data_IF_102552814419
#
_entry.id   IF_102552814419
#
_cell.length_a   1.000
_cell.length_b   1.000
_cell.length_c   1.000
_cell.angle_alpha   90.00
_cell.angle_beta   90.00
_cell.angle_gamma   90.00
#
_symmetry.space_group_name_H-M   'P 1'
#
loop_
_entity.id
_entity.type
_entity.pdbx_description
1 polymer ?
#
# COMPACT_ATOMS: atom_id res chain seq x y z
N UNK A 1 -31.25 47.84 20.43
CA UNK A 1 -29.83 47.91 20.69
C UNK A 1 -29.70 47.26 21.49
N UNK A 2 -28.63 46.23 21.38
CA UNK A 2 -27.33 45.45 21.44
C UNK A 2 -27.38 43.90 21.66
N UNK A 3 -27.11 43.56 20.11
CA UNK A 3 -26.48 41.82 20.27
C UNK A 3 -25.13 41.82 20.64
N UNK A 4 -24.44 41.13 21.89
CA UNK A 4 -23.52 40.78 22.22
C UNK A 4 -22.99 39.09 21.31
N UNK A 5 -21.75 39.58 20.77
CA UNK A 5 -21.03 39.19 20.08
C UNK A 5 -20.55 37.64 20.32
N UNK A 6 -20.84 36.73 19.41
CA UNK A 6 -19.87 35.22 18.60
C UNK A 6 -18.57 35.17 19.68
N UNK A 7 -18.95 33.91 20.70
CA UNK A 7 -18.09 32.95 20.97
C UNK A 7 -17.73 31.62 20.30
N UNK A 8 -16.91 31.87 19.88
CA UNK A 8 -16.63 29.85 19.10
C UNK A 8 -17.58 28.96 20.12
N UNK A 9 -17.84 28.04 19.72
CA UNK A 9 -18.54 27.17 20.42
C UNK A 9 -17.82 26.49 21.52
N UNK A 10 -18.84 26.06 22.62
CA UNK A 10 -17.98 25.01 23.28
C UNK A 10 -17.51 24.06 22.89
N UNK A 11 -16.51 23.25 22.29
CA UNK A 11 -16.38 22.18 22.20
C UNK A 11 -16.88 21.29 23.79
N UNK A 12 -17.96 20.32 24.07
CA UNK A 12 -18.44 19.88 24.84
C UNK A 12 -17.94 18.32 25.07
N UNK A 13 -17.13 17.79 24.06
CA UNK A 13 -17.10 16.34 23.75
C UNK A 13 -15.38 16.23 23.07
N UNK A 14 -14.45 15.33 23.65
CA UNK A 14 -13.21 15.33 23.80
C UNK A 14 -12.11 15.55 23.63
N UNK A 15 -12.27 16.91 24.32
CA UNK A 15 -10.91 17.64 24.75
C UNK A 15 -10.08 16.77 25.68
N UNK A 16 -8.82 16.99 25.13
CA UNK A 16 -7.58 16.01 25.60
C UNK A 16 -7.15 16.62 27.42
N UNK A 17 -7.37 16.32 28.02
CA UNK A 17 -7.00 16.93 29.33
C UNK A 17 -6.04 16.49 29.97
N UNK A 18 -5.48 15.21 29.92
CA UNK A 18 -4.43 14.61 30.14
C UNK A 18 -2.86 14.47 29.89
N UNK A 19 -2.09 14.75 30.44
CA UNK A 19 -1.01 15.08 29.74
C UNK A 19 0.32 13.54 30.31
N UNK A 20 1.58 13.05 29.13
CA UNK A 20 2.42 12.32 29.94
C UNK A 20 3.48 12.76 30.08
N UNK A 21 4.34 12.73 30.48
CA UNK A 21 5.91 13.45 30.27
C UNK A 21 6.98 11.72 30.76
N UNK A 22 8.05 11.71 29.66
CA UNK A 22 9.44 11.12 29.99
C UNK A 22 10.12 11.89 29.47
N UNK A 23 11.41 11.58 30.01
CA UNK A 23 12.33 11.97 29.54
C UNK A 23 13.65 11.28 28.86
N UNK A 24 13.73 11.95 28.12
CA UNK A 24 14.79 11.31 26.78
C UNK A 24 16.40 12.21 26.92
N UNK A 25 17.32 10.83 26.06
CA UNK A 25 18.20 12.15 25.54
C UNK A 25 18.60 12.22 24.78
N UNK A 26 19.04 13.32 24.29
CA UNK A 26 19.50 13.95 23.04
C UNK A 26 19.48 12.88 21.67
N UNK A 27 19.64 12.16 21.82
CA UNK A 27 19.73 11.05 20.48
C UNK A 27 18.38 10.25 20.84
N UNK A 28 18.18 10.27 21.47
CA UNK A 28 16.60 9.14 21.69
C UNK A 28 15.78 10.20 20.73
N UNK A 29 15.49 11.53 21.40
CA UNK A 29 14.34 12.74 21.12
C UNK A 29 14.99 12.63 19.42
N UNK A 30 16.21 13.28 18.85
CA UNK A 30 16.37 13.08 16.91
C UNK A 30 16.33 11.95 16.76
N UNK A 31 16.30 11.05 16.71
CA UNK A 31 15.50 9.63 16.60
C UNK A 31 14.00 9.39 16.65
N UNK A 32 13.43 9.85 17.47
CA UNK A 32 11.75 10.11 17.51
C UNK A 32 11.60 11.28 16.64
N UNK A 33 12.22 12.46 16.65
CA UNK A 33 12.12 13.22 15.78
C UNK A 33 12.41 13.28 14.02
N UNK A 34 12.93 12.46 13.79
CA UNK A 34 13.58 12.17 12.29
C UNK A 34 12.10 11.21 12.03
N UNK A 35 12.06 10.60 12.68
CA UNK A 35 10.66 9.63 12.60
C UNK A 35 9.26 9.92 12.32
N UNK A 36 8.82 11.05 13.39
CA UNK A 36 7.63 11.64 12.95
C UNK A 36 7.21 12.69 12.13
N UNK A 37 8.71 13.23 11.17
CA UNK A 37 9.10 14.70 10.15
C UNK A 37 8.73 13.47 9.19
N UNK A 38 9.15 12.40 9.00
CA UNK A 38 9.60 11.36 7.57
C UNK A 38 8.06 11.29 7.63
N UNK A 39 7.25 10.99 8.92
CA UNK A 39 5.55 10.34 8.48
C UNK A 39 4.82 11.73 7.82
N UNK A 40 5.15 12.89 8.44
CA UNK A 40 4.67 14.54 8.00
C UNK A 40 3.87 14.24 9.44
N UNK A 41 4.75 13.74 10.74
CA UNK A 41 3.22 13.63 11.72
C UNK A 41 3.78 15.29 12.36
N UNK A 42 2.56 15.11 13.37
CA UNK A 42 3.04 16.61 14.52
C UNK A 42 3.23 15.57 15.56
N UNK A 43 4.45 15.93 16.35
CA UNK A 43 5.31 15.02 17.76
C UNK A 43 3.82 14.40 18.84
N UNK A 44 2.98 15.43 18.75
CA UNK A 44 2.03 14.77 19.64
C UNK A 44 0.68 13.78 19.14
N UNK A 45 0.90 14.03 17.94
CA UNK A 45 0.12 12.89 17.01
C UNK A 45 0.63 11.41 17.14
N UNK A 46 1.97 11.57 16.63
CA UNK A 46 2.79 10.61 16.72
C UNK A 46 2.58 10.16 18.21
N UNK A 47 3.11 10.66 19.17
CA UNK A 47 3.12 9.93 20.17
C UNK A 47 1.92 9.24 20.75
N UNK A 48 0.37 10.04 20.22
CA UNK A 48 -0.78 9.35 20.72
C UNK A 48 -0.81 8.00 20.24
N UNK A 49 -0.15 7.97 18.79
CA UNK A 49 -0.45 6.71 17.67
C UNK A 49 0.40 5.93 18.53
N UNK A 50 1.46 6.18 18.62
CA UNK A 50 2.67 5.22 19.27
C UNK A 50 1.77 4.41 20.38
N UNK A 51 1.71 5.22 21.40
CA UNK A 51 1.13 4.81 22.71
C UNK A 51 -0.26 4.31 22.57
N UNK A 52 -1.45 4.61 21.92
CA UNK A 52 -2.04 4.22 21.87
C UNK A 52 -2.55 3.04 21.26
N UNK A 53 -1.87 2.72 20.04
CA UNK A 53 -2.01 1.07 19.40
C UNK A 53 -1.20 0.64 19.58
N UNK A 54 -0.76 0.01 21.16
CA UNK A 54 -0.40 -0.94 21.63
C UNK A 54 -0.70 -2.29 21.50
N UNK A 55 -1.22 -2.36 19.72
CA UNK A 55 -1.34 -4.07 19.92
C UNK A 55 -0.57 -3.86 18.79
N UNK A 56 0.42 -2.77 18.01
CA UNK A 56 1.49 -2.78 17.04
C UNK A 56 2.60 -2.61 17.27
N UNK A 57 3.44 -3.78 18.29
CA UNK A 57 4.84 -3.42 18.85
C UNK A 57 5.34 -4.18 18.29
N UNK A 58 4.96 -5.51 17.28
CA UNK A 58 5.60 -6.44 16.27
C UNK A 58 4.96 -6.22 14.91
N UNK A 59 6.06 -5.89 13.83
CA UNK A 59 5.47 -5.39 12.67
C UNK A 59 5.68 -4.28 12.32
N UNK A 60 6.33 -3.27 12.37
CA UNK A 60 7.11 -2.24 11.69
C UNK A 60 7.32 -3.01 10.28
N UNK A 61 6.62 -3.18 9.65
CA UNK A 61 7.03 -3.38 8.09
C UNK A 61 6.57 -1.27 7.72
N UNK A 62 8.14 -1.64 7.16
CA UNK A 62 8.30 -0.23 6.44
C UNK A 62 7.26 -0.62 5.13
N UNK A 63 6.12 0.67 5.42
CA UNK A 63 5.16 0.49 4.88
C UNK A 63 5.54 0.93 3.22
N UNK A 64 6.20 2.10 3.49
CA UNK A 64 7.08 2.90 2.59
C UNK A 64 7.97 1.86 1.40
N UNK A 65 8.66 1.02 2.10
CA UNK A 65 9.58 -0.42 1.10
C UNK A 65 8.93 -1.48 0.77
N UNK A 66 7.84 -1.70 1.54
CA UNK A 66 6.67 -2.58 0.68
C UNK A 66 6.07 -1.79 -0.46
N UNK A 67 5.23 -0.60 -0.16
CA UNK A 67 5.08 -0.35 -1.21
C UNK A 67 6.05 -0.11 -2.66
N UNK A 68 7.37 -0.08 -2.54
CA UNK A 68 8.54 0.30 -3.36
C UNK A 68 8.45 -0.94 -3.77
N UNK A 69 8.60 -2.28 -2.82
CA UNK A 69 8.93 -3.65 -3.60
C UNK A 69 7.63 -3.94 -4.50
N UNK A 70 5.93 -3.68 -3.98
CA UNK A 70 4.92 -3.65 -4.74
C UNK A 70 5.27 -3.35 -6.17
N UNK A 71 5.43 -2.32 -6.05
CA UNK A 71 5.81 -1.26 -7.25
C UNK A 71 6.64 -1.93 -7.98
N UNK A 72 8.00 -2.21 -8.24
CA UNK A 72 8.75 -3.47 -9.01
C UNK A 72 7.92 -4.46 -9.35
N UNK A 73 7.13 -5.45 -8.28
CA UNK A 73 6.78 -6.21 -8.48
C UNK A 73 5.43 -6.03 -10.12
N UNK A 74 4.56 -5.37 -9.69
CA UNK A 74 3.81 -4.51 -10.88
C UNK A 74 4.55 -4.18 -12.06
N UNK A 75 5.76 -3.37 -11.79
CA UNK A 75 6.17 -3.08 -13.32
C UNK A 75 6.85 -4.69 -14.08
N UNK A 76 7.02 -5.82 -13.34
CA UNK A 76 7.60 -7.18 -14.27
C UNK A 76 6.04 -7.34 -14.87
N UNK A 77 5.10 -7.25 -13.77
CA UNK A 77 4.14 -8.20 -14.45
C UNK A 77 3.51 -7.07 -15.96
N UNK A 78 3.59 -5.57 -15.64
CA UNK A 78 3.38 -5.09 -16.94
C UNK A 78 4.42 -5.01 -18.20
N UNK A 79 5.54 -5.68 -17.79
CA UNK A 79 6.29 -6.08 -19.13
C UNK A 79 6.29 -7.47 -19.71
N UNK A 80 5.52 -8.62 -18.48
CA UNK A 80 5.04 -10.01 -18.91
C UNK A 80 3.71 -9.69 -19.50
N UNK A 81 2.71 -9.50 -19.22
CA UNK A 81 1.64 -8.53 -20.32
C UNK A 81 2.37 -7.83 -21.22
N UNK A 82 3.32 -6.93 -21.66
CA UNK A 82 3.41 -6.43 -23.02
C UNK A 82 3.78 -8.15 -24.05
N UNK A 83 4.73 -8.60 -23.42
CA UNK A 83 5.26 -9.84 -23.96
C UNK A 83 4.06 -10.72 -24.19
N UNK A 84 2.89 -11.17 -23.49
CA UNK A 84 1.55 -11.70 -24.02
C UNK A 84 1.15 -11.15 -25.11
N UNK A 85 1.08 -9.41 -25.32
CA UNK A 85 0.54 -9.04 -26.35
C UNK A 85 1.34 -8.91 -27.28
N UNK A 86 2.84 -9.17 -27.28
CA UNK A 86 3.17 -9.46 -28.46
C UNK A 86 3.41 -10.67 -28.96
N UNK A 87 3.25 -11.70 -28.30
CA UNK A 87 2.65 -13.03 -28.62
C UNK A 87 1.62 -13.15 -29.52
N UNK A 88 0.57 -12.54 -28.78
CA UNK A 88 -0.98 -12.71 -29.67
C UNK A 88 -0.83 -12.08 -30.88
N UNK A 89 -0.21 -11.16 -30.87
CA UNK A 89 0.33 -10.34 -32.23
C UNK A 89 0.63 -11.42 -33.20
N UNK A 90 2.13 -11.86 -32.69
CA UNK A 90 2.42 -12.93 -33.84
C UNK A 90 1.75 -14.19 -34.42
N UNK A 91 0.81 -14.71 -33.50
CA UNK A 91 -0.25 -15.44 -33.30
C UNK A 91 -1.61 -15.23 -33.95
N UNK A 92 -1.55 -13.98 -34.25
CA UNK A 92 -2.60 -13.80 -35.26
C UNK A 92 -2.01 -13.54 -36.28
N UNK A 93 -0.67 -13.07 -36.72
CA UNK A 93 -0.23 -12.88 -38.23
C UNK A 93 -0.38 -14.73 -39.32
N UNK A 94 0.63 -15.31 -37.70
CA UNK A 94 0.59 -16.60 -38.34
C UNK A 94 -0.81 -17.32 -38.51
N UNK A 95 -2.01 -17.25 -37.95
CA UNK A 95 -3.24 -17.65 -37.87
C UNK A 95 -4.13 -17.53 -39.65
N UNK A 96 -3.52 -16.13 -39.45
CA UNK A 96 -3.86 -15.10 -40.98
C UNK A 96 -3.32 -15.97 -42.40
N UNK A 97 -2.03 -16.09 -42.08
CA UNK A 97 -1.04 -17.40 -43.07
C UNK A 97 -1.87 -18.77 -43.08
N UNK A 98 -2.71 -19.36 -42.03
CA UNK A 98 -3.24 -20.87 -42.00
C UNK A 98 -0.95 -21.12 -41.15
N UNK A 99 -0.65 -20.99 -40.92
CA UNK A 99 0.80 -21.12 -40.15
C UNK A 99 0.67 -21.48 -38.81
N UNK A 100 -0.27 -21.27 -38.05
CA UNK A 100 -0.73 -21.32 -36.65
C UNK A 100 -0.82 -22.83 -36.28
N UNK A 101 -0.44 -23.69 -35.10
CA UNK A 101 -0.70 -24.54 -35.19
C UNK A 101 -1.32 -24.90 -33.78
N UNK A 102 -2.99 -25.50 -33.99
CA UNK A 102 -3.51 -25.61 -33.35
C UNK A 102 -3.04 -26.49 -31.84
N UNK A 103 -2.36 -27.30 -31.94
CA UNK A 103 -1.20 -27.89 -30.64
C UNK A 103 -0.97 -27.09 -29.75
N UNK A 104 0.13 -26.18 -30.73
CA UNK A 104 0.40 -25.01 -29.52
C UNK A 104 -0.63 -24.05 -29.03
N UNK A 105 -1.40 -23.53 -29.87
CA UNK A 105 -2.50 -22.76 -29.04
C UNK A 105 -3.28 -23.60 -28.28
N UNK A 106 -3.95 -24.71 -27.84
CA UNK A 106 -4.11 -25.59 -27.13
C UNK A 106 -3.27 -25.67 -25.97
N UNK A 107 -1.80 -25.69 -25.60
CA UNK A 107 -0.81 -25.66 -24.77
C UNK A 107 -0.80 -24.49 -24.62
N UNK A 108 -0.45 -23.42 -25.10
CA UNK A 108 -0.48 -22.19 -24.75
C UNK A 108 -1.76 -21.59 -23.97
N UNK A 109 -3.26 -22.41 -24.14
CA UNK A 109 -4.52 -21.95 -23.72
C UNK A 109 -4.26 -22.55 -22.74
N UNK A 110 -4.13 -23.62 -22.13
CA UNK A 110 -3.10 -24.34 -20.91
C UNK A 110 -2.50 -23.68 -19.96
N UNK A 111 -1.49 -23.02 -20.17
CA UNK A 111 -0.60 -22.58 -19.36
C UNK A 111 -0.62 -21.16 -19.48
N UNK A 112 -1.78 -20.44 -20.18
CA UNK A 112 -2.12 -19.35 -20.14
C UNK A 112 -3.36 -19.27 -19.20
N UNK A 113 -4.38 -20.24 -18.82
CA UNK A 113 -5.22 -20.56 -17.93
C UNK A 113 -4.77 -20.75 -16.39
N UNK A 114 -3.77 -21.18 -15.77
CA UNK A 114 -2.65 -21.03 -15.21
C UNK A 114 -2.47 -20.08 -14.50
N UNK A 115 -1.38 -19.33 -15.88
CA UNK A 115 -1.20 -18.09 -15.31
C UNK A 115 -2.77 -17.01 -14.79
N UNK A 116 -3.13 -16.75 -15.25
CA UNK A 116 -4.54 -16.18 -15.05
C UNK A 116 -5.17 -16.68 -13.28
N UNK A 117 -4.81 -17.70 -13.01
CA UNK A 117 -5.57 -18.46 -11.48
C UNK A 117 -4.59 -18.11 -10.65
N UNK A 118 -2.99 -18.00 -11.21
CA UNK A 118 -1.62 -17.76 -10.33
C UNK A 118 -2.08 -15.99 -9.75
N UNK A 119 -1.99 -15.20 -11.33
CA UNK A 119 -2.12 -13.90 -11.32
C UNK A 119 -4.00 -13.26 -10.68
N UNK A 120 -5.04 -13.82 -10.43
CA UNK A 120 -6.05 -13.66 -9.29
C UNK A 120 -5.61 -13.88 -7.78
N UNK A 121 -4.47 -15.09 -7.40
CA UNK A 121 -4.52 -15.23 -6.42
C UNK A 121 -3.34 -14.18 -5.72
N UNK A 122 -2.60 -13.64 -6.29
CA UNK A 122 -1.28 -12.41 -6.49
C UNK A 122 -2.36 -11.15 -6.29
N UNK A 123 -3.34 -10.67 -6.92
CA UNK A 123 -4.14 -9.90 -6.55
C UNK A 123 -5.37 -9.86 -5.54
N UNK A 124 -5.73 -11.00 -4.98
CA UNK A 124 -6.12 -11.17 -3.68
C UNK A 124 -5.18 -10.99 -2.58
N UNK A 125 -4.04 -11.31 -2.55
CA UNK A 125 -2.73 -11.57 -1.48
C UNK A 125 -2.36 -9.60 -1.22
N UNK A 126 -2.34 -9.06 -2.66
CA UNK A 126 -1.61 -7.60 -2.46
C UNK A 126 -2.92 -6.85 -1.89
N UNK A 127 -4.54 -7.00 -2.17
CA UNK A 127 -5.15 -6.58 -2.06
C UNK A 127 -5.75 -6.31 -0.42
N UNK A 128 -5.42 -7.68 -0.13
CA UNK A 128 -5.46 -7.96 1.65
C UNK A 128 -4.69 -7.20 2.33
N UNK A 129 -3.31 -7.54 1.97
CA UNK A 129 -1.68 -6.66 2.19
C UNK A 129 -1.94 -4.98 2.32
N UNK A 130 -2.78 -4.48 0.98
CA UNK A 130 -3.25 -2.93 0.88
C UNK A 130 -4.02 -2.71 2.01
N UNK A 131 -5.07 -3.82 2.67
CA UNK A 131 -6.00 -3.00 3.66
C UNK A 131 -5.32 -3.37 4.75
N UNK A 132 -4.35 -4.21 4.76
CA UNK A 132 -3.47 -4.38 6.45
C UNK A 132 -2.50 -3.18 6.65
N UNK A 133 -2.46 -2.59 5.16
CA UNK A 133 -1.05 -1.52 5.15
C UNK A 133 -2.19 0.05 5.78
N UNK A 134 -3.23 -0.24 5.61
CA UNK A 134 -4.07 1.00 5.96
C UNK A 134 -4.96 1.00 7.17
N UNK A 135 -4.70 -0.36 8.10
CA UNK A 135 -5.23 -0.73 9.29
C UNK A 135 -4.36 0.11 10.25
#
# INVERSE_FOLDING_TARGET
MTKKKNGRPLKLDGKRTRFIKARFTEEEYALLRNLWLSLGLKESDFLRQRLLISSAVSNKINAVEVLKHLNQIGAEIGRSGNNINQLARHANFLNKRGMLSAEIVLQFNTIFTDYISIFRGMERATRELLRLLKA
#
